data_IF_308683884980
#
_entry.id   IF_308683884980
#
_cell.length_a   1.000
_cell.length_b   1.000
_cell.length_c   1.000
_cell.angle_alpha   90.00
_cell.angle_beta   90.00
_cell.angle_gamma   90.00
#
_symmetry.space_group_name_H-M   'P 1'
#
loop_
_entity.id
_entity.type
_entity.pdbx_description
1 polymer ?
#
# COMPACT_ATOMS: atom_id res chain seq x y z
N UNK A 1 19.03 -13.22 -43.88
CA UNK A 1 19.60 -14.46 -42.91
C UNK A 1 18.01 -14.94 -41.93
N UNK A 2 17.36 -16.26 -42.33
CA UNK A 2 16.67 -17.00 -41.79
C UNK A 2 17.19 -17.21 -40.28
N UNK A 3 16.63 -16.45 -39.32
CA UNK A 3 16.16 -17.13 -37.78
C UNK A 3 15.79 -18.21 -37.73
N UNK A 4 16.33 -19.07 -38.13
CA UNK A 4 15.97 -20.68 -37.46
C UNK A 4 15.95 -21.07 -36.08
N UNK A 5 14.81 -20.90 -35.42
CA UNK A 5 14.48 -21.05 -33.66
C UNK A 5 14.14 -22.47 -33.93
N UNK A 6 15.03 -22.67 -33.18
CA UNK A 6 15.44 -24.23 -33.02
C UNK A 6 14.00 -24.61 -31.94
N UNK A 7 12.59 -24.27 -31.75
CA UNK A 7 12.03 -24.74 -30.83
C UNK A 7 11.83 -26.90 -30.58
N UNK A 8 12.95 -27.22 -29.63
CA UNK A 8 12.40 -28.36 -29.37
C UNK A 8 11.16 -28.67 -28.49
N UNK A 9 10.76 -29.44 -28.09
CA UNK A 9 10.03 -29.69 -27.19
C UNK A 9 10.89 -30.72 -26.10
N UNK A 10 11.43 -29.76 -24.90
CA UNK A 10 12.07 -30.40 -24.11
C UNK A 10 11.60 -31.41 -22.98
N UNK A 11 12.20 -32.14 -22.19
CA UNK A 11 10.94 -32.81 -20.82
C UNK A 11 10.69 -31.87 -19.72
N UNK A 12 10.99 -30.48 -19.90
CA UNK A 12 10.53 -30.10 -19.01
C UNK A 12 9.85 -28.43 -19.83
N UNK A 13 8.61 -27.94 -19.02
CA UNK A 13 7.96 -27.47 -19.55
C UNK A 13 8.89 -25.43 -19.10
N UNK A 14 7.80 -25.02 -19.87
CA UNK A 14 8.28 -23.23 -19.52
C UNK A 14 8.06 -23.25 -17.74
N UNK A 15 9.08 -22.44 -17.25
CA UNK A 15 8.91 -22.28 -16.54
C UNK A 15 8.14 -21.49 -15.32
N UNK A 16 7.77 -20.12 -16.52
CA UNK A 16 6.83 -19.31 -15.84
C UNK A 16 5.13 -19.47 -16.08
N UNK A 17 4.55 -20.40 -17.22
CA UNK A 17 3.16 -20.97 -17.07
C UNK A 17 3.10 -22.31 -17.59
N UNK A 18 4.19 -23.16 -17.92
CA UNK A 18 4.21 -24.82 -17.94
C UNK A 18 3.75 -24.96 -19.45
N UNK A 19 3.76 -23.79 -20.46
CA UNK A 19 3.44 -24.30 -21.72
C UNK A 19 4.77 -25.76 -22.03
N UNK A 20 4.56 -27.04 -22.80
CA UNK A 20 5.62 -27.62 -23.70
C UNK A 20 5.93 -27.25 -24.40
N UNK A 21 6.32 -26.02 -25.09
CA UNK A 21 7.33 -25.81 -26.34
C UNK A 21 7.51 -23.66 -25.59
N UNK A 22 8.92 -24.34 -25.73
CA UNK A 22 9.97 -23.28 -24.91
C UNK A 22 11.16 -22.92 -25.60
N UNK A 23 11.91 -22.04 -25.43
CA UNK A 23 13.35 -21.38 -26.00
C UNK A 23 13.98 -22.44 -24.63
N UNK A 24 15.04 -23.33 -25.36
CA UNK A 24 15.90 -24.00 -24.61
C UNK A 24 17.00 -23.20 -23.78
N UNK A 25 17.75 -21.43 -24.62
CA UNK A 25 18.32 -20.91 -24.08
C UNK A 25 17.95 -19.98 -22.32
N UNK A 26 16.51 -19.92 -22.87
CA UNK A 26 15.75 -18.81 -21.63
C UNK A 26 14.96 -20.08 -20.60
N UNK A 27 14.51 -20.94 -20.78
CA UNK A 27 13.74 -22.12 -20.19
C UNK A 27 12.10 -21.52 -20.46
N UNK A 28 12.10 -20.32 -20.91
CA UNK A 28 10.41 -19.65 -20.88
C UNK A 28 10.18 -19.66 -22.89
N UNK A 29 8.99 -19.87 -22.81
CA UNK A 29 8.00 -19.96 -24.10
C UNK A 29 7.75 -18.39 -24.79
N UNK A 30 7.85 -18.88 -26.13
CA UNK A 30 7.45 -17.46 -26.88
C UNK A 30 6.68 -16.39 -26.14
N UNK A 31 4.95 -16.92 -25.88
CA UNK A 31 4.68 -16.27 -24.95
C UNK A 31 5.38 -14.97 -23.89
N UNK A 32 5.57 -15.77 -22.82
CA UNK A 32 5.91 -15.27 -21.42
C UNK A 32 7.89 -14.46 -22.17
N UNK A 33 8.21 -15.14 -23.08
CA UNK A 33 9.28 -14.08 -23.88
C UNK A 33 8.75 -12.91 -23.93
N UNK A 34 7.70 -12.38 -24.93
CA UNK A 34 7.28 -11.29 -25.38
C UNK A 34 6.43 -11.02 -24.46
N UNK A 35 5.80 -11.23 -23.23
CA UNK A 35 5.36 -10.54 -21.99
C UNK A 35 6.36 -9.70 -21.38
N UNK A 36 7.40 -10.65 -21.20
CA UNK A 36 8.93 -9.62 -20.73
C UNK A 36 9.63 -8.74 -21.71
N UNK A 37 9.09 -8.19 -22.72
CA UNK A 37 9.34 -7.05 -23.65
C UNK A 37 8.44 -6.16 -23.37
N UNK A 38 7.72 -6.24 -23.03
CA UNK A 38 6.93 -5.16 -22.62
C UNK A 38 7.51 -3.74 -22.04
N UNK A 39 8.34 -2.66 -22.42
CA UNK A 39 8.05 -1.99 -21.74
C UNK A 39 7.83 -1.58 -20.15
N UNK A 40 8.78 -1.40 -18.98
CA UNK A 40 8.23 -0.87 -17.81
C UNK A 40 7.35 0.08 -17.77
N UNK A 41 5.92 -0.32 -17.20
CA UNK A 41 4.75 0.69 -17.08
C UNK A 41 5.84 2.56 -16.59
N UNK A 42 5.25 3.24 -17.52
CA UNK A 42 5.64 4.76 -17.06
C UNK A 42 5.67 4.74 -15.69
N UNK A 43 6.20 4.76 -14.60
CA UNK A 43 6.13 5.45 -13.57
C UNK A 43 5.26 6.57 -13.13
N UNK A 44 4.26 6.29 -12.67
CA UNK A 44 2.97 7.25 -12.30
C UNK A 44 4.52 8.67 -11.98
N UNK A 45 3.87 9.84 -12.60
CA UNK A 45 4.63 11.03 -12.32
C UNK A 45 4.13 11.78 -11.07
N UNK A 46 4.97 11.23 -10.02
CA UNK A 46 4.69 11.37 -8.57
C UNK A 46 5.31 13.48 -8.60
N UNK A 47 4.46 13.63 -8.84
CA UNK A 47 4.45 15.40 -8.75
C UNK A 47 5.24 15.26 -7.45
N UNK A 48 6.41 15.96 -7.45
CA UNK A 48 7.26 16.57 -5.96
C UNK A 48 6.65 17.68 -5.32
N UNK A 49 5.17 17.50 -4.79
CA UNK A 49 4.91 18.73 -4.24
C UNK A 49 5.73 19.24 -3.02
N UNK A 50 5.70 20.39 -2.64
CA UNK A 50 6.75 20.76 -1.95
C UNK A 50 6.32 20.92 0.02
N UNK A 51 6.65 20.78 0.60
CA UNK A 51 5.70 20.20 2.09
C UNK A 51 4.80 21.27 2.25
N UNK A 52 4.60 22.10 2.37
CA UNK A 52 3.43 23.22 2.50
C UNK A 52 2.84 23.07 1.59
N UNK A 53 3.00 22.22 0.69
CA UNK A 53 1.69 22.06 -0.44
C UNK A 53 1.01 20.64 -0.33
N UNK A 54 1.81 19.67 0.11
CA UNK A 54 1.30 18.22 0.19
C UNK A 54 0.10 18.01 1.21
N UNK A 55 -0.99 18.23 1.00
CA UNK A 55 -2.65 18.32 1.35
C UNK A 55 -2.73 16.92 1.12
N UNK A 56 -2.36 15.79 1.82
CA UNK A 56 -2.57 14.53 2.00
C UNK A 56 -2.07 14.11 3.37
N UNK A 57 -3.13 13.47 4.39
CA UNK A 57 -2.57 13.56 5.66
C UNK A 57 -2.12 12.09 6.33
N UNK A 58 -1.42 11.72 6.77
CA UNK A 58 -0.58 10.81 7.53
C UNK A 58 -0.13 9.81 6.71
N UNK A 59 2.13 10.15 6.57
CA UNK A 59 2.69 9.65 6.30
C UNK A 59 3.26 9.28 7.99
N UNK A 60 3.10 7.89 8.09
CA UNK A 60 3.72 6.83 9.44
C UNK A 60 2.98 6.01 9.62
N UNK A 61 2.26 5.13 9.16
CA UNK A 61 1.65 3.97 9.85
C UNK A 61 1.76 3.03 8.25
N UNK A 62 2.41 2.18 8.07
CA UNK A 62 1.83 1.22 6.86
C UNK A 62 0.94 -0.03 6.95
N UNK A 63 -0.46 0.67 6.61
CA UNK A 63 -1.37 0.15 6.57
C UNK A 63 -2.30 -0.13 5.48
N UNK A 64 -3.06 -1.42 5.37
CA UNK A 64 -3.80 -0.55 3.97
C UNK A 64 -5.03 0.26 4.49
N UNK A 65 -5.08 1.25 3.72
CA UNK A 65 -6.14 2.76 3.93
C UNK A 65 -7.14 2.54 3.55
N UNK A 66 -7.39 1.41 2.58
CA UNK A 66 -8.74 1.27 1.72
C UNK A 66 -9.80 1.20 2.73
N UNK A 67 -9.87 0.78 3.78
CA UNK A 67 -11.29 1.52 4.81
C UNK A 67 -11.12 2.54 5.81
N UNK A 68 -10.26 3.24 5.35
CA UNK A 68 -10.06 4.28 6.30
C UNK A 68 -11.39 5.50 6.47
N UNK A 69 -12.00 5.69 7.83
CA UNK A 69 -12.80 6.87 7.49
C UNK A 69 -12.44 8.08 7.79
N UNK A 70 -12.54 8.81 6.81
CA UNK A 70 -12.18 10.45 7.31
C UNK A 70 -13.75 11.33 7.92
N UNK A 71 -13.51 11.25 9.40
CA UNK A 71 -14.71 12.07 9.99
C UNK A 71 -14.08 13.68 10.38
N UNK A 72 -15.03 14.43 9.41
CA UNK A 72 -14.82 16.15 10.05
C UNK A 72 -15.25 16.48 11.28
N UNK A 73 -14.57 16.80 12.02
CA UNK A 73 -15.64 17.33 13.19
C UNK A 73 -15.33 19.03 13.39
N UNK A 74 -16.21 19.80 14.11
CA UNK A 74 -16.61 20.73 14.36
C UNK A 74 -15.30 21.20 15.58
N UNK A 75 -14.59 22.27 15.37
CA UNK A 75 -13.30 22.54 16.26
C UNK A 75 -13.79 22.14 17.64
N UNK A 76 -15.26 22.71 18.21
CA UNK A 76 -15.44 22.42 20.20
C UNK A 76 -15.47 20.94 20.01
N UNK A 77 -15.89 20.38 18.74
CA UNK A 77 -15.49 18.34 19.71
C UNK A 77 -14.49 18.08 18.86
N UNK A 78 -13.83 18.25 18.11
CA UNK A 78 -12.04 18.04 18.74
C UNK A 78 -11.55 18.40 19.57
N UNK A 79 -11.66 19.42 20.28
CA UNK A 79 -11.39 20.04 21.74
C UNK A 79 -12.07 19.32 22.89
N UNK A 80 -12.95 18.60 22.62
CA UNK A 80 -13.30 17.83 23.67
C UNK A 80 -12.63 16.13 23.71
N UNK A 81 -12.80 16.18 22.40
CA UNK A 81 -12.07 14.50 21.66
C UNK A 81 -10.72 14.95 22.26
N UNK A 82 -9.51 16.01 22.42
CA UNK A 82 -8.33 15.70 22.91
C UNK A 82 -8.58 15.92 24.44
N UNK A 83 -9.43 16.78 25.04
CA UNK A 83 -9.72 16.60 26.77
C UNK A 83 -9.63 15.22 27.08
N UNK A 84 -10.71 14.53 25.92
CA UNK A 84 -11.48 13.52 26.98
C UNK A 84 -9.92 12.25 26.60
N UNK A 85 -9.55 12.06 25.58
CA UNK A 85 -8.19 11.95 24.94
C UNK A 85 -6.55 11.77 26.05
N UNK A 86 -6.66 13.22 26.19
CA UNK A 86 -5.45 12.65 27.42
C UNK A 86 -6.14 12.65 28.74
N UNK A 87 -6.94 12.92 29.11
CA UNK A 87 -7.35 12.31 30.90
C UNK A 87 -7.34 10.85 30.47
N UNK A 88 -8.05 9.99 29.76
CA UNK A 88 -7.52 8.69 29.62
C UNK A 88 -6.01 8.49 29.27
N UNK A 89 -4.75 8.89 28.48
CA UNK A 89 -4.35 8.81 28.75
C UNK A 89 -3.29 8.58 29.81
N UNK A 90 -3.75 9.63 30.66
CA UNK A 90 -2.82 9.94 32.10
C UNK A 90 -3.40 8.75 32.96
N UNK A 91 -4.72 8.49 32.97
CA UNK A 91 -5.85 7.23 33.79
C UNK A 91 -4.63 6.03 33.63
N UNK A 92 -4.53 5.65 32.12
CA UNK A 92 -3.49 4.14 31.15
C UNK A 92 -2.17 4.22 32.04
N UNK A 93 -1.74 5.87 32.20
CA UNK A 93 -0.22 5.55 31.81
C UNK A 93 0.00 5.64 30.47
N UNK A 94 -0.07 5.69 29.75
CA UNK A 94 0.16 5.57 27.91
C UNK A 94 1.31 6.57 27.84
N UNK A 95 1.99 6.31 28.04
CA UNK A 95 3.10 7.72 27.09
C UNK A 95 3.46 7.39 25.24
N UNK A 96 4.24 8.13 24.51
CA UNK A 96 4.68 8.31 23.39
C UNK A 96 3.71 8.38 22.35
N UNK A 97 2.47 8.38 23.05
CA UNK A 97 1.40 8.40 21.49
C UNK A 97 0.98 9.57 20.49
N UNK A 98 0.86 9.37 19.35
CA UNK A 98 0.43 10.85 19.19
C UNK A 98 -0.71 10.86 18.99
N UNK A 99 -0.69 12.42 18.24
CA UNK A 99 -2.60 13.05 19.13
C UNK A 99 -3.26 12.37 18.25
N UNK A 100 -2.70 11.77 17.09
CA UNK A 100 -4.24 11.13 16.52
C UNK A 100 -5.06 9.66 16.44
N UNK A 101 -3.92 9.16 17.81
CA UNK A 101 -4.18 7.84 18.35
C UNK A 101 -4.41 8.20 19.59
N UNK A 102 -4.32 9.39 20.08
CA UNK A 102 -5.10 9.93 21.57
C UNK A 102 -6.39 9.80 21.66
N UNK A 103 -6.89 10.83 19.80
CA UNK A 103 -8.25 10.98 19.31
C UNK A 103 -8.67 9.75 19.27
N UNK A 104 -8.14 8.63 18.90
CA UNK A 104 -8.39 7.67 18.30
C UNK A 104 -9.23 6.75 19.59
N UNK A 105 -8.36 6.79 20.52
CA UNK A 105 -8.70 6.16 21.96
C UNK A 105 -10.14 6.65 22.56
N UNK A 106 -9.94 8.35 22.73
CA UNK A 106 -10.84 8.56 23.19
C UNK A 106 -12.67 8.28 22.53
N UNK A 107 -12.28 8.28 20.76
CA UNK A 107 -13.51 7.77 20.29
C UNK A 107 -14.28 6.58 20.34
N UNK A 108 -12.89 5.46 20.67
CA UNK A 108 -13.50 3.94 20.80
C UNK A 108 -14.14 4.21 22.26
N UNK A 109 -13.90 5.13 23.25
CA UNK A 109 -14.35 4.90 24.81
C UNK A 109 -15.67 6.09 24.71
N UNK A 110 -16.06 6.89 23.88
CA UNK A 110 -17.58 7.30 23.68
C UNK A 110 -17.99 6.57 23.04
N UNK A 111 -17.62 5.77 22.07
CA UNK A 111 -18.38 4.71 21.12
C UNK A 111 -19.01 3.36 22.23
N UNK A 112 -18.19 3.40 23.02
CA UNK A 112 -18.16 1.90 23.83
C UNK A 112 -19.25 2.31 24.96
N UNK A 113 -19.21 3.79 25.48
CA UNK A 113 -20.29 4.86 26.66
C UNK A 113 -21.51 4.41 26.27
N UNK A 114 -21.96 5.08 24.88
CA UNK A 114 -23.57 5.36 24.19
C UNK A 114 -24.15 3.89 23.94
#
# INVERSE_FOLDING_TARGET
MSNTTTINTPDRPCVHCCSTVRYISSGSCVDCTKSRRQPPKPKPKIARVTATAAVAPFHSEGGDNSNNVIVKLSKPALDNLDRVGYELVKKYRLAGYSPERIRMIALSHLLEAA
#
